data_IF_751505802763
#
_entry.id   IF_751505802763
#
_cell.length_a   1.000
_cell.length_b   1.000
_cell.length_c   1.000
_cell.angle_alpha   90.00
_cell.angle_beta   90.00
_cell.angle_gamma   90.00
#
_symmetry.space_group_name_H-M   'P 1'
#
loop_
_entity.id
_entity.type
_entity.pdbx_description
1 polymer ?
#
# COMPACT_ATOMS: atom_id res chain seq x y z
N UNK A 1 -65.53 15.06 5.48
CA UNK A 1 -64.58 14.53 5.15
C UNK A 1 -63.23 15.23 6.04
N UNK A 2 -64.04 16.61 6.83
CA UNK A 2 -63.35 18.12 7.47
C UNK A 2 -63.20 17.52 8.84
N UNK A 3 -63.68 17.00 9.23
CA UNK A 3 -63.77 16.71 10.69
C UNK A 3 -62.47 15.60 11.39
N UNK A 4 -62.54 14.77 11.01
CA UNK A 4 -61.45 13.91 10.80
C UNK A 4 -60.02 13.87 10.55
N UNK A 5 -59.85 14.40 10.44
CA UNK A 5 -58.13 14.95 9.58
C UNK A 5 -57.28 15.45 10.70
N UNK A 6 -57.57 16.01 11.86
CA UNK A 6 -57.13 16.30 13.03
C UNK A 6 -56.55 15.04 14.10
N UNK A 7 -57.78 13.99 13.90
CA UNK A 7 -57.22 12.85 14.41
C UNK A 7 -56.33 11.37 13.44
N UNK A 8 -56.33 12.51 12.35
CA UNK A 8 -55.69 11.45 11.94
C UNK A 8 -54.07 11.49 11.35
N UNK A 9 -53.73 13.36 11.68
CA UNK A 9 -52.58 13.63 11.57
C UNK A 9 -51.93 13.74 12.97
N UNK A 10 -52.68 13.59 14.21
CA UNK A 10 -51.90 13.34 15.31
C UNK A 10 -51.38 12.11 15.22
N UNK A 11 -51.81 10.95 14.74
CA UNK A 11 -51.18 9.70 15.17
C UNK A 11 -49.86 9.54 14.22
N UNK A 12 -49.96 10.05 12.64
CA UNK A 12 -48.80 10.07 12.12
C UNK A 12 -47.85 10.91 12.48
N UNK A 13 -48.04 12.37 12.96
CA UNK A 13 -47.11 13.21 13.59
C UNK A 13 -46.10 12.39 14.91
N UNK A 14 -47.07 11.81 15.36
CA UNK A 14 -46.44 10.59 16.63
C UNK A 14 -45.45 9.94 16.01
N UNK A 15 -45.67 8.82 15.12
CA UNK A 15 -45.00 8.48 14.13
C UNK A 15 -43.65 8.31 13.43
N UNK A 16 -44.16 9.77 12.70
CA UNK A 16 -43.08 10.86 12.08
C UNK A 16 -41.77 10.97 13.48
N UNK A 17 -42.38 11.84 14.36
CA UNK A 17 -41.93 12.25 15.41
C UNK A 17 -40.88 10.93 16.20
N UNK A 18 -41.41 10.15 16.60
CA UNK A 18 -40.67 8.76 17.12
C UNK A 18 -39.92 8.29 16.25
N UNK A 19 -40.37 8.11 14.93
CA UNK A 19 -39.29 7.66 13.74
C UNK A 19 -38.06 8.76 13.78
N UNK A 20 -38.12 10.04 13.66
CA UNK A 20 -37.15 10.69 13.60
C UNK A 20 -36.58 10.39 14.65
N UNK A 21 -37.01 10.22 15.85
CA UNK A 21 -36.18 10.67 17.34
C UNK A 21 -35.19 9.09 17.44
N UNK A 22 -36.19 7.74 17.00
CA UNK A 22 -35.15 6.91 17.01
C UNK A 22 -33.92 6.91 15.72
N UNK A 23 -34.16 7.18 14.94
CA UNK A 23 -33.50 7.47 13.68
C UNK A 23 -32.15 8.09 14.20
N UNK A 24 -32.52 9.54 14.75
CA UNK A 24 -31.39 10.33 15.44
C UNK A 24 -30.60 9.74 16.54
N UNK A 25 -31.29 9.03 17.49
CA UNK A 25 -30.93 8.63 18.32
C UNK A 25 -29.88 7.28 18.26
N UNK A 26 -30.39 6.37 16.96
CA UNK A 26 -29.50 5.31 16.36
C UNK A 26 -28.57 5.96 15.89
N UNK A 27 -28.57 7.36 15.05
CA UNK A 27 -26.77 7.93 14.09
C UNK A 27 -26.24 8.39 15.48
N UNK A 28 -26.83 8.62 17.13
CA UNK A 28 -26.15 9.55 18.27
C UNK A 28 -25.59 8.19 18.95
N UNK A 29 -25.74 7.22 18.48
CA UNK A 29 -24.95 6.07 19.17
C UNK A 29 -24.17 5.13 18.44
N UNK A 30 -23.94 5.94 17.67
CA UNK A 30 -23.33 5.14 15.87
C UNK A 30 -21.87 6.70 15.86
N UNK A 31 -21.25 7.30 16.82
CA UNK A 31 -20.40 8.68 16.52
C UNK A 31 -19.49 7.87 16.75
N UNK A 32 -18.48 7.71 15.24
CA UNK A 32 -17.23 7.68 15.49
C UNK A 32 -16.30 8.58 15.77
N UNK A 33 -15.54 8.66 16.53
CA UNK A 33 -14.63 9.22 17.09
C UNK A 33 -14.05 10.33 16.33
N UNK A 34 -13.51 11.40 16.34
CA UNK A 34 -12.72 12.42 15.48
C UNK A 34 -11.64 11.81 15.57
N UNK A 35 -10.76 11.74 14.85
CA UNK A 35 -9.28 12.05 14.35
C UNK A 35 -8.78 13.26 14.03
N UNK A 36 -7.90 13.69 14.38
CA UNK A 36 -6.92 14.80 14.33
C UNK A 36 -5.77 14.72 14.40
N UNK A 37 -4.70 15.28 13.27
CA UNK A 37 -3.58 15.47 13.39
C UNK A 37 -2.73 16.37 13.54
N UNK A 38 -2.30 16.32 14.80
CA UNK A 38 -1.63 17.91 15.53
C UNK A 38 -0.27 17.83 15.68
N UNK A 39 0.19 19.20 14.97
CA UNK A 39 1.26 19.20 15.64
C UNK A 39 2.67 19.29 16.18
N UNK A 40 3.50 18.68 16.26
CA UNK A 40 4.39 18.53 17.69
C UNK A 40 5.87 19.72 17.02
N UNK A 41 6.24 18.98 16.11
CA UNK A 41 7.67 19.58 15.78
C UNK A 41 7.18 20.15 13.80
N UNK A 42 8.45 21.11 13.90
CA UNK A 42 9.09 21.01 12.39
C UNK A 42 7.75 21.91 11.72
N UNK A 43 7.78 22.20 10.79
CA UNK A 43 7.16 23.50 9.81
C UNK A 43 5.27 22.87 10.18
N UNK A 44 4.94 23.98 10.11
CA UNK A 44 3.36 23.36 9.58
C UNK A 44 2.48 23.12 8.44
N UNK A 45 3.68 24.03 7.63
CA UNK A 45 3.04 24.04 5.63
C UNK A 45 3.81 22.59 5.77
N UNK A 46 4.63 21.14 6.04
CA UNK A 46 4.78 19.98 5.62
C UNK A 46 3.68 19.72 5.95
N UNK A 47 2.39 20.12 7.38
CA UNK A 47 1.30 18.77 7.37
C UNK A 47 0.33 19.09 6.23
N UNK A 48 0.24 20.18 5.55
CA UNK A 48 -0.72 20.38 4.53
C UNK A 48 -1.24 19.39 3.52
N UNK A 49 0.16 18.74 3.15
CA UNK A 49 0.28 17.74 2.01
C UNK A 49 0.12 16.32 2.43
N UNK A 50 0.09 16.34 4.00
CA UNK A 50 0.27 14.65 4.62
C UNK A 50 -1.19 14.43 4.18
N UNK A 51 -1.57 13.11 3.69
CA UNK A 51 -3.26 12.23 3.69
C UNK A 51 -2.42 10.83 4.54
N UNK A 52 -3.23 10.62 5.77
CA UNK A 52 -3.15 9.27 5.87
C UNK A 52 -4.45 8.18 6.32
N UNK A 53 -4.26 7.07 5.37
CA UNK A 53 -5.66 6.58 5.37
C UNK A 53 -5.01 5.15 6.71
N UNK A 54 -6.10 4.98 6.82
CA UNK A 54 -6.45 3.79 8.03
C UNK A 54 -7.59 3.11 8.51
N UNK A 55 -7.51 2.62 9.31
CA UNK A 55 -8.57 1.75 9.96
C UNK A 55 -8.70 1.87 11.39
N UNK A 56 -10.17 2.16 11.51
CA UNK A 56 -10.70 2.47 13.18
C UNK A 56 -11.30 1.00 13.30
N UNK A 57 -10.61 0.49 14.46
CA UNK A 57 -10.70 -0.93 15.09
C UNK A 57 -11.35 -0.82 16.33
N UNK A 58 -12.22 -1.50 16.71
CA UNK A 58 -12.81 -1.81 18.13
C UNK A 58 -12.46 -3.09 18.56
N UNK A 59 -11.63 -3.82 19.86
CA UNK A 59 -11.23 -4.84 19.94
C UNK A 59 -12.09 -6.05 19.91
N UNK A 60 -13.27 -6.16 19.98
CA UNK A 60 -14.17 -7.22 18.86
C UNK A 60 -14.21 -7.31 18.05
N UNK A 61 -13.82 -6.88 16.97
CA UNK A 61 -13.99 -7.30 15.74
C UNK A 61 -15.02 -5.89 15.16
N UNK A 62 -15.79 -5.14 15.97
CA UNK A 62 -17.45 -5.02 16.08
C UNK A 62 -17.61 -3.95 14.99
N UNK A 63 -16.87 -3.30 15.45
CA UNK A 63 -16.12 -2.09 14.41
C UNK A 63 -15.00 -1.75 13.24
N UNK A 64 -15.40 -2.20 11.74
CA UNK A 64 -13.91 -2.00 10.94
C UNK A 64 -14.64 -0.71 10.40
N UNK A 65 -13.99 0.56 10.51
CA UNK A 65 -14.48 1.58 9.55
C UNK A 65 -12.76 2.51 8.68
N UNK A 66 -12.64 1.98 7.63
CA UNK A 66 -11.59 3.05 6.89
C UNK A 66 -11.68 4.66 7.08
N UNK A 67 -10.63 4.98 7.05
CA UNK A 67 -10.47 6.69 7.72
C UNK A 67 -9.76 7.51 6.23
N UNK A 68 -9.79 8.65 5.93
CA UNK A 68 -9.10 9.10 5.64
C UNK A 68 -8.87 10.52 6.56
N UNK A 69 -7.37 10.82 6.93
CA UNK A 69 -7.35 11.75 7.80
C UNK A 69 -6.48 13.04 6.71
N UNK A 70 -6.95 14.30 6.91
CA UNK A 70 -6.05 15.52 6.45
C UNK A 70 -6.39 16.34 7.43
N UNK A 71 -5.54 17.48 6.62
CA UNK A 71 -5.82 18.88 7.40
C UNK A 71 -7.25 19.36 7.31
N UNK A 72 -8.41 18.92 6.06
CA UNK A 72 -9.97 19.03 6.20
C UNK A 72 -10.59 18.55 7.54
N UNK A 73 -9.39 17.57 8.31
CA UNK A 73 -10.18 16.62 9.12
C UNK A 73 -10.39 15.12 8.55
N UNK A 74 -10.88 14.56 9.88
CA UNK A 74 -11.50 13.23 8.90
C UNK A 74 -12.26 12.76 8.51
N UNK A 75 -12.36 11.91 7.02
CA UNK A 75 -13.46 11.24 6.30
C UNK A 75 -13.53 9.77 6.71
N UNK A 76 -14.64 9.15 6.64
CA UNK A 76 -15.07 7.71 7.25
C UNK A 76 -15.59 7.01 5.78
N UNK A 77 -15.09 5.82 5.35
CA UNK A 77 -15.73 5.32 4.17
C UNK A 77 -17.29 5.36 4.11
N UNK A 78 -18.08 5.43 5.36
CA UNK A 78 -19.55 5.87 5.53
C UNK A 78 -20.43 7.24 5.13
N UNK A 79 -19.16 8.01 5.26
CA UNK A 79 -19.19 9.53 4.79
C UNK A 79 -19.35 9.84 3.75
N UNK A 80 -18.60 8.26 2.68
CA UNK A 80 -18.66 8.54 0.81
C UNK A 80 -19.99 8.19 0.39
N UNK A 81 -20.28 8.86 -0.81
CA UNK A 81 -21.34 8.54 -1.68
C UNK A 81 -21.79 7.09 -1.70
N UNK A 82 -22.80 6.72 -1.86
CA UNK A 82 -23.46 5.37 -2.10
C UNK A 82 -22.46 4.64 -3.22
N UNK A 83 -22.32 5.07 -4.31
CA UNK A 83 -21.04 4.50 -5.18
C UNK A 83 -19.37 4.22 -4.95
N UNK A 84 -19.27 5.16 -4.02
CA UNK A 84 -17.73 5.09 -3.49
C UNK A 84 -17.44 4.14 -1.84
N UNK A 85 -19.33 4.07 -1.37
CA UNK A 85 -19.24 2.82 -0.76
C UNK A 85 -19.07 1.27 -0.76
N UNK A 86 -19.02 1.45 -2.12
CA UNK A 86 -18.78 -0.23 -2.84
C UNK A 86 -17.73 -0.20 -2.63
N UNK A 87 -16.48 0.68 -2.39
CA UNK A 87 -14.97 0.43 -2.18
C UNK A 87 -14.65 -0.30 -0.98
N UNK A 88 -14.23 -0.93 -0.51
CA UNK A 88 -13.77 -1.18 0.67
C UNK A 88 -12.72 -0.58 1.31
N UNK A 89 -12.10 0.13 0.80
CA UNK A 89 -10.90 0.84 1.62
C UNK A 89 -11.19 2.45 0.62
N UNK A 90 -10.33 3.13 0.97
CA UNK A 90 -9.76 4.66 0.06
C UNK A 90 -9.25 4.32 -0.86
N UNK A 91 -9.62 4.95 -1.64
CA UNK A 91 -8.55 4.70 -3.15
C UNK A 91 -7.05 5.69 -3.20
N UNK A 92 -6.10 5.32 -3.61
CA UNK A 92 -5.20 6.31 -3.94
C UNK A 92 -5.36 7.29 -4.72
N UNK A 93 -5.15 8.75 -4.02
CA UNK A 93 -5.31 9.82 -4.97
C UNK A 93 -5.09 9.72 -6.90
N UNK A 94 -4.13 9.22 -7.16
CA UNK A 94 -3.85 8.52 -8.52
C UNK A 94 -5.47 8.06 -9.24
N UNK A 95 -5.93 7.04 -7.98
CA UNK A 95 -7.14 6.39 -8.61
C UNK A 95 -8.16 7.08 -8.40
N UNK A 96 -8.11 8.16 -7.74
CA UNK A 96 -9.59 8.49 -7.70
C UNK A 96 -9.48 10.22 -8.41
N UNK A 97 -8.17 10.84 -8.66
CA UNK A 97 -8.46 11.28 -9.84
C UNK A 97 -8.63 10.83 -11.61
N UNK A 98 -8.28 9.34 -11.78
CA UNK A 98 -8.42 9.17 -12.94
C UNK A 98 -10.58 8.15 -13.07
N UNK A 99 -10.56 7.90 -11.82
CA UNK A 99 -11.79 7.69 -11.70
C UNK A 99 -13.13 8.93 -11.95
N UNK A 100 -12.29 9.83 -11.59
CA UNK A 100 -13.08 11.20 -11.56
C UNK A 100 -13.22 11.81 -13.22
N UNK A 101 -11.71 12.13 -13.79
CA UNK A 101 -11.24 13.00 -14.81
C UNK A 101 -11.75 11.68 -16.26
N UNK A 102 -11.26 10.51 -16.04
CA UNK A 102 -11.51 9.38 -17.24
C UNK A 102 -12.59 8.73 -16.71
N UNK A 103 -13.54 8.92 -16.56
CA UNK A 103 -15.02 7.52 -16.64
C UNK A 103 -15.11 7.28 -17.00
N UNK A 104 -15.47 7.55 -18.46
CA UNK A 104 -15.45 6.85 -19.57
C UNK A 104 -14.59 5.76 -20.30
N UNK A 105 -13.33 5.76 -19.40
CA UNK A 105 -11.91 4.87 -19.62
C UNK A 105 -12.52 3.80 -18.64
N UNK A 106 -12.62 4.28 -17.15
CA UNK A 106 -12.91 3.25 -15.99
C UNK A 106 -13.61 2.38 -15.90
N UNK A 107 -14.82 3.05 -16.93
CA UNK A 107 -16.15 1.80 -17.08
C UNK A 107 -15.78 0.20 -16.81
N UNK A 108 -16.07 -0.57 -16.11
CA UNK A 108 -16.14 -1.96 -16.11
C UNK A 108 -14.71 -2.56 -15.85
N UNK A 109 -13.34 -1.55 -15.49
CA UNK A 109 -12.00 -1.77 -14.96
C UNK A 109 -12.20 -2.12 -13.49
N UNK A 110 -11.45 -2.78 -12.80
CA UNK A 110 -11.05 -2.93 -11.94
C UNK A 110 -10.13 -2.12 -10.69
N UNK A 111 -10.52 -1.59 -10.13
CA UNK A 111 -9.85 -0.39 -9.57
C UNK A 111 -8.84 -0.94 -8.49
N UNK A 112 -7.68 -0.91 -9.43
CA UNK A 112 -6.18 -1.40 -8.61
C UNK A 112 -5.15 -1.02 -9.58
N UNK A 113 -4.77 0.26 -8.95
CA UNK A 113 -3.52 0.80 -9.48
C UNK A 113 -2.19 0.24 -10.00
N UNK A 114 -2.19 -1.29 -9.60
CA UNK A 114 -1.20 -1.89 -10.58
C UNK A 114 -1.38 -2.86 -11.91
N UNK A 115 -3.07 -2.07 -12.16
CA UNK A 115 -3.17 -2.00 -13.58
C UNK A 115 -3.29 -1.47 -14.65
N UNK A 116 -2.52 -0.24 -13.86
CA UNK A 116 -2.76 0.91 -14.89
C UNK A 116 -1.48 1.42 -15.48
N UNK A 117 -1.31 2.31 -16.00
CA UNK A 117 0.25 2.88 -16.30
C UNK A 117 -0.69 4.24 -16.54
N UNK A 118 0.06 5.16 -16.62
CA UNK A 118 -0.07 7.09 -17.28
C UNK A 118 1.49 7.18 -17.30
N UNK A 119 1.86 7.75 -19.06
CA UNK A 119 2.90 8.09 -18.94
C UNK A 119 2.68 9.85 -19.49
N UNK A 120 1.42 10.13 -18.96
CA UNK A 120 1.53 11.79 -19.04
C UNK A 120 0.89 12.01 -20.72
N UNK A 121 0.52 11.20 -21.53
CA UNK A 121 0.26 11.34 -23.00
C UNK A 121 -0.95 10.60 -22.62
N UNK A 122 -0.65 8.86 -22.56
CA UNK A 122 -1.70 7.69 -22.87
C UNK A 122 -1.88 7.33 -21.19
N UNK A 123 -3.30 6.73 -21.09
CA UNK A 123 -3.50 5.68 -20.07
C UNK A 123 -3.55 4.24 -20.58
N UNK A 124 -2.78 3.18 -20.41
CA UNK A 124 -3.09 2.09 -20.38
C UNK A 124 -3.53 1.33 -19.19
N UNK A 125 -4.49 0.15 -19.59
CA UNK A 125 -5.04 -0.97 -18.45
C UNK A 125 -4.43 -1.97 -18.93
N UNK A 126 -4.24 -3.20 -18.38
CA UNK A 126 -4.38 -4.48 -18.03
C UNK A 126 -5.01 -5.39 -16.97
N UNK A 127 -6.18 -6.34 -17.32
CA UNK A 127 -6.67 -6.59 -16.60
C UNK A 127 -7.27 -7.76 -17.21
N UNK A 128 -8.09 -8.62 -16.44
CA UNK A 128 -8.40 -8.78 -14.85
C UNK A 128 -7.39 -9.34 -14.32
N UNK A 129 -7.32 -8.79 -12.91
CA UNK A 129 -6.41 -8.99 -11.48
C UNK A 129 -5.80 -10.59 -11.55
N UNK A 130 -6.90 -11.75 -11.44
CA UNK A 130 -6.84 -12.69 -11.26
C UNK A 130 -7.37 -13.60 -12.63
N UNK A 131 -6.18 -13.97 -13.22
CA UNK A 131 -6.37 -14.54 -14.41
C UNK A 131 -6.54 -16.37 -14.06
N UNK A 132 -7.34 -17.18 -14.20
CA UNK A 132 -7.42 -18.59 -13.78
C UNK A 132 -7.59 -19.10 -15.39
N UNK A 133 -7.32 -20.36 -15.23
CA UNK A 133 -6.68 -21.73 -16.20
C UNK A 133 -8.40 -21.42 -17.14
N UNK A 134 -10.12 -21.56 -16.73
CA UNK A 134 -10.52 -21.10 -17.60
C UNK A 134 -11.27 -19.92 -18.36
N UNK A 135 -10.17 -18.47 -17.74
CA UNK A 135 -10.41 -17.62 -18.61
C UNK A 135 -8.88 -17.11 -18.31
N UNK A 136 -7.91 -16.97 -19.51
CA UNK A 136 -6.76 -16.75 -20.32
C UNK A 136 -6.28 -15.58 -20.77
N UNK A 137 -7.31 -14.73 -20.81
CA UNK A 137 -8.17 -13.57 -21.66
C UNK A 137 -6.79 -12.54 -20.77
N UNK A 138 -6.18 -11.58 -21.32
CA UNK A 138 -6.18 -9.94 -20.44
C UNK A 138 -7.05 -9.15 -21.49
N UNK A 139 -7.85 -8.19 -20.89
CA UNK A 139 -8.09 -6.91 -21.49
C UNK A 139 -6.97 -6.34 -21.37
N UNK A 140 -6.54 -5.82 -22.98
CA UNK A 140 -5.88 -4.21 -22.93
C UNK A 140 -6.85 -3.23 -23.28
N UNK A 141 -6.62 -2.05 -22.66
CA UNK A 141 -7.60 -0.88 -23.18
C UNK A 141 -6.48 0.54 -23.05
N UNK A 142 -6.62 1.18 -23.95
CA UNK A 142 -5.45 2.28 -23.76
C UNK A 142 -6.06 3.51 -24.34
N UNK A 143 -6.10 4.47 -23.63
CA UNK A 143 -6.46 5.80 -24.03
C UNK A 143 -5.52 6.89 -24.26
N UNK A 144 -5.65 7.87 -25.67
CA UNK A 144 -5.08 8.79 -25.58
C UNK A 144 -5.86 10.19 -25.21
N UNK A 145 -5.05 10.86 -24.40
CA UNK A 145 -5.71 11.40 -23.47
C UNK A 145 -5.69 12.96 -24.86
N UNK A 146 -4.78 12.87 -25.69
CA UNK A 146 -5.35 14.50 -26.61
C UNK A 146 -5.89 14.34 -27.66
N UNK A 147 -5.73 13.06 -28.53
CA UNK A 147 -6.70 12.74 -29.46
C UNK A 147 -8.03 12.31 -29.34
N UNK A 148 -8.56 11.71 -27.54
CA UNK A 148 -9.19 11.15 -26.75
C UNK A 148 -9.78 9.92 -27.92
N UNK A 149 -8.62 9.38 -28.71
CA UNK A 149 -8.77 8.20 -29.13
C UNK A 149 -8.80 6.71 -28.24
N UNK A 150 -9.17 5.66 -28.82
CA UNK A 150 -9.30 4.63 -27.92
C UNK A 150 -8.93 3.43 -28.43
N UNK A 151 -8.00 2.20 -27.52
CA UNK A 151 -8.13 1.40 -28.39
C UNK A 151 -7.93 -0.06 -27.36
N UNK A 152 -9.10 -1.01 -27.62
CA UNK A 152 -9.22 -2.16 -26.28
C UNK A 152 -9.52 -3.06 -27.56
N UNK A 153 -8.89 -3.99 -27.15
CA UNK A 153 -8.72 -5.54 -27.23
C UNK A 153 -8.34 -6.53 -26.63
N UNK A 154 -8.15 -8.22 -27.19
CA UNK A 154 -8.07 -9.08 -26.07
C UNK A 154 -7.04 -9.73 -26.68
N UNK A 155 -6.31 -10.44 -25.51
CA UNK A 155 -4.94 -11.02 -25.96
C UNK A 155 -5.16 -12.62 -24.91
N UNK A 156 -4.87 -13.56 -25.66
CA UNK A 156 -4.75 -14.67 -24.69
C UNK A 156 -3.20 -15.32 -24.35
N UNK A 157 -3.22 -15.17 -22.89
CA UNK A 157 -2.14 -15.78 -22.03
C UNK A 157 -1.22 -16.62 -22.61
N UNK A 158 -0.02 -16.49 -23.59
CA UNK A 158 0.85 -17.53 -23.69
C UNK A 158 1.05 -18.81 -22.73
N UNK A 159 1.03 -20.29 -22.71
CA UNK A 159 1.63 -21.14 -22.01
C UNK A 159 0.15 -21.39 -21.06
N UNK A 160 -0.97 -20.53 -21.18
CA UNK A 160 -1.86 -20.73 -19.94
C UNK A 160 -2.48 -21.99 -19.59
N UNK A 161 -2.32 -23.35 -20.46
CA UNK A 161 -2.85 -24.79 -20.18
C UNK A 161 -2.02 -25.06 -18.80
N UNK A 162 -0.48 -24.69 -18.40
CA UNK A 162 -0.05 -25.01 -17.83
C UNK A 162 -0.38 -24.05 -16.05
N UNK A 163 -0.76 -23.48 -16.68
CA UNK A 163 -1.24 -22.08 -15.09
C UNK A 163 -2.50 -22.12 -14.64
N UNK A 164 -1.89 -22.75 -13.29
CA UNK A 164 -3.31 -22.60 -12.54
C UNK A 164 -3.85 -21.57 -12.50
N UNK A 165 -3.25 -20.42 -12.18
CA UNK A 165 -3.70 -18.73 -12.11
C UNK A 165 -2.59 -18.00 -12.11
N UNK A 166 -2.60 -16.79 -12.37
CA UNK A 166 -1.91 -15.80 -12.39
C UNK A 166 -2.57 -14.36 -11.98
N UNK A 167 -1.50 -13.45 -11.28
CA UNK A 167 -2.16 -12.34 -10.92
C UNK A 167 -1.37 -11.50 -11.49
N UNK A 168 -1.78 -10.34 -11.71
CA UNK A 168 -1.01 -9.03 -12.81
C UNK A 168 -0.79 -8.43 -11.36
N UNK A 169 0.75 -8.36 -11.35
CA UNK A 169 1.54 -7.43 -10.49
C UNK A 169 1.68 -6.06 -10.62
N UNK A 170 2.25 -5.64 -11.95
CA UNK A 170 2.52 -4.61 -12.54
C UNK A 170 1.95 -4.67 -13.83
N UNK A 171 2.09 -3.28 -14.46
CA UNK A 171 1.38 -2.68 -16.03
C UNK A 171 2.45 -1.61 -16.00
N UNK A 172 3.45 -1.67 -16.88
CA UNK A 172 4.37 -0.39 -17.81
C UNK A 172 3.43 -0.19 -19.24
N UNK A 173 4.34 1.04 -19.73
CA UNK A 173 4.24 1.23 -21.32
C UNK A 173 4.93 1.71 -21.92
N UNK A 174 5.58 1.35 -22.41
CA UNK A 174 6.82 2.05 -22.82
C UNK A 174 6.90 2.15 -24.86
N UNK A 175 6.72 3.35 -25.32
CA UNK A 175 6.44 3.41 -26.81
C UNK A 175 5.03 2.74 -27.38
N UNK A 176 5.05 1.81 -27.97
CA UNK A 176 3.49 1.27 -28.45
C UNK A 176 3.96 -0.35 -28.16
N UNK A 177 4.47 -0.66 -26.43
CA UNK A 177 4.13 -1.85 -25.88
C UNK A 177 4.12 -1.61 -24.55
N UNK A 178 2.86 -2.31 -24.62
CA UNK A 178 2.32 -2.84 -22.42
C UNK A 178 3.10 -4.27 -22.11
N UNK A 179 4.44 -3.32 -21.26
CA UNK A 179 4.74 -4.85 -20.57
C UNK A 179 3.63 -4.95 -19.30
N UNK A 180 3.35 -6.59 -18.96
CA UNK A 180 2.23 -6.89 -18.11
C UNK A 180 3.07 -7.63 -17.40
N UNK A 181 3.58 -7.53 -16.33
CA UNK A 181 4.38 -8.24 -15.03
C UNK A 181 3.12 -9.19 -14.71
N UNK A 182 3.37 -10.50 -14.67
CA UNK A 182 2.87 -11.25 -13.74
C UNK A 182 3.27 -12.62 -12.75
N UNK A 183 2.56 -12.55 -11.88
CA UNK A 183 2.69 -14.16 -10.78
C UNK A 183 2.23 -15.05 -11.09
N UNK A 184 2.17 -16.48 -11.82
CA UNK A 184 2.43 -17.33 -12.56
C UNK A 184 2.11 -18.13 -11.47
N UNK A 185 1.03 -19.48 -10.80
CA UNK A 185 1.28 -20.43 -9.98
C UNK A 185 1.35 -21.50 -11.17
N UNK A 186 1.90 -22.60 -11.03
CA UNK A 186 2.05 -23.76 -11.91
C UNK A 186 2.61 -24.86 -11.18
N UNK A 187 1.41 -25.46 -10.76
CA UNK A 187 1.46 -26.64 -10.26
C UNK A 187 1.99 -26.44 -8.39
N UNK A 188 2.98 -26.39 -8.15
CA UNK A 188 4.09 -26.05 -7.08
C UNK A 188 5.25 -25.34 -7.18
N UNK A 189 5.07 -24.80 -8.37
CA UNK A 189 6.07 -23.76 -8.34
C UNK A 189 5.84 -22.05 -8.50
N UNK A 190 5.91 -21.16 -8.71
CA UNK A 190 5.74 -19.58 -8.73
C UNK A 190 6.73 -19.03 -9.92
N UNK A 191 6.17 -18.77 -10.82
CA UNK A 191 6.77 -17.86 -11.79
C UNK A 191 6.33 -16.74 -12.18
N UNK A 192 7.35 -15.53 -12.00
CA UNK A 192 7.58 -14.00 -12.27
C UNK A 192 7.50 -14.32 -13.88
N UNK A 193 6.89 -13.71 -14.42
CA UNK A 193 6.88 -13.83 -16.01
C UNK A 193 6.71 -12.13 -16.37
N UNK A 194 6.76 -11.75 -17.73
CA UNK A 194 6.70 -10.23 -18.30
C UNK A 194 6.22 -10.96 -19.48
N UNK A 195 5.15 -10.35 -20.38
CA UNK A 195 4.55 -10.48 -20.81
C UNK A 195 4.57 -8.77 -22.03
N UNK A 196 5.10 -9.03 -23.49
CA UNK A 196 5.32 -8.01 -23.94
C UNK A 196 3.73 -7.81 -25.06
N UNK A 197 3.08 -7.32 -24.81
CA UNK A 197 2.08 -6.60 -25.79
C UNK A 197 1.97 -5.81 -26.66
N UNK A 198 2.37 -5.67 -28.08
CA UNK A 198 2.35 -4.97 -28.62
C UNK A 198 0.69 -4.48 -28.80
N UNK A 199 0.61 -2.64 -29.11
CA UNK A 199 -1.04 -1.88 -29.14
C UNK A 199 -0.92 -1.61 -30.34
N UNK A 200 0.10 -1.71 -31.76
CA UNK A 200 -0.50 -1.86 -33.09
C UNK A 200 -0.84 -3.17 -33.56
N UNK A 201 -0.18 -4.35 -33.24
CA UNK A 201 -0.29 -5.45 -33.74
C UNK A 201 -1.37 -6.54 -33.31
N UNK A 202 -1.31 -5.96 -31.80
CA UNK A 202 -2.24 -6.74 -31.27
C UNK A 202 -2.18 -8.54 -30.70
N UNK A 203 -0.77 -8.17 -30.56
CA UNK A 203 -0.26 -9.96 -29.97
C UNK A 203 0.51 -9.67 -28.83
N UNK A 204 0.97 -10.83 -28.17
CA UNK A 204 1.61 -11.00 -26.81
C UNK A 204 2.55 -11.71 -27.11
N UNK A 205 4.06 -11.17 -26.64
CA UNK A 205 4.91 -12.13 -26.56
C UNK A 205 5.33 -12.58 -25.36
N UNK A 206 5.80 -13.44 -24.40
CA UNK A 206 6.14 -13.92 -23.37
C UNK A 206 7.72 -13.68 -22.83
N UNK A 207 8.28 -12.82 -22.21
CA UNK A 207 9.66 -12.82 -22.04
C UNK A 207 10.83 -13.97 -21.52
N UNK A 208 9.53 -14.86 -21.14
CA UNK A 208 9.72 -16.30 -20.07
C UNK A 208 9.93 -16.09 -18.64
N UNK A 209 9.79 -16.87 -17.64
CA UNK A 209 9.81 -16.39 -16.01
C UNK A 209 11.58 -16.03 -15.98
N UNK A 210 11.08 -14.39 -15.49
CA UNK A 210 12.45 -13.81 -14.90
C UNK A 210 12.39 -14.27 -13.47
N UNK A 211 12.01 -15.07 -12.42
CA UNK A 211 11.96 -15.87 -11.64
C UNK A 211 11.12 -16.87 -11.84
N UNK A 212 12.14 -18.03 -11.14
CA UNK A 212 11.17 -19.51 -11.52
C UNK A 212 11.69 -19.88 -10.26
N UNK A 213 10.99 -20.35 -8.92
CA UNK A 213 11.22 -20.84 -7.94
C UNK A 213 9.93 -21.52 -7.07
N UNK A 214 10.59 -22.36 -6.30
CA UNK A 214 9.69 -23.59 -5.66
C UNK A 214 8.24 -22.53 -4.93
N UNK A 215 7.17 -23.33 -4.19
CA UNK A 215 6.47 -22.47 -3.62
C UNK A 215 7.00 -21.84 -1.82
N UNK A 216 8.32 -22.47 -2.00
CA UNK A 216 8.70 -21.97 -0.45
C UNK A 216 9.91 -20.68 -0.92
N UNK A 217 9.37 -20.21 -1.55
CA UNK A 217 10.21 -18.69 -1.80
C UNK A 217 9.02 -17.53 -2.11
N UNK A 218 9.33 -16.73 -1.67
CA UNK A 218 8.56 -14.88 -1.43
C UNK A 218 9.26 -14.34 -2.66
N UNK A 219 8.73 -13.91 -3.54
CA UNK A 219 9.49 -12.50 -4.33
C UNK A 219 7.73 -11.65 -4.62
N UNK A 220 8.30 -10.41 -4.36
CA UNK A 220 7.59 -9.16 -4.52
C UNK A 220 8.25 -8.29 -5.42
N UNK A 221 6.88 -7.59 -6.33
CA UNK A 221 7.53 -5.89 -7.12
C UNK A 221 7.27 -5.04 -6.67
N UNK A 222 8.48 -4.62 -6.30
CA UNK A 222 8.77 -3.24 -5.00
C UNK A 222 8.67 -2.05 -5.74
N UNK A 223 7.98 -1.88 -7.04
CA UNK A 223 7.59 -1.02 -7.99
C UNK A 223 6.40 -0.46 -6.91
N UNK A 224 6.26 1.03 -7.13
CA UNK A 224 4.93 1.45 -5.86
C UNK A 224 3.54 1.47 -6.73
N UNK A 225 2.83 0.42 -5.56
CA UNK A 225 1.89 -0.84 -6.15
C UNK A 225 1.05 0.71 -5.46
N UNK A 226 0.86 1.52 -5.33
CA UNK A 226 -0.27 2.50 -5.35
C UNK A 226 -0.12 4.01 -6.41
N UNK A 227 0.82 3.64 -7.10
CA UNK A 227 1.05 4.76 -7.99
C UNK A 227 0.88 4.16 -9.34
N UNK A 228 0.52 4.66 -10.56
CA UNK A 228 0.46 4.42 -12.30
C UNK A 228 1.20 5.09 -12.66
N UNK A 229 2.32 5.49 -12.00
CA UNK A 229 3.21 6.04 -13.39
C UNK A 229 4.17 4.97 -14.10
N UNK A 230 4.61 5.61 -15.17
CA UNK A 230 5.41 4.71 -16.21
C UNK A 230 7.14 4.76 -15.38
N UNK A 231 7.47 3.76 -15.21
CA UNK A 231 8.78 3.15 -14.55
C UNK A 231 9.39 2.12 -15.73
N UNK A 232 10.65 2.43 -16.38
CA UNK A 232 10.87 1.27 -17.72
C UNK A 232 11.51 -0.05 -16.91
N UNK A 233 11.45 -0.46 -15.62
CA UNK A 233 12.01 -1.06 -15.33
C UNK A 233 11.19 -2.07 -14.08
N UNK A 234 11.27 -2.69 -13.73
CA UNK A 234 10.85 -3.51 -12.43
C UNK A 234 11.60 -3.85 -11.53
N UNK A 235 11.56 -3.60 -9.92
CA UNK A 235 12.16 -3.59 -9.01
C UNK A 235 11.95 -4.80 -8.31
N UNK A 236 12.48 -5.85 -8.01
CA UNK A 236 11.76 -7.00 -7.64
C UNK A 236 12.97 -7.29 -6.78
N UNK A 237 12.34 -8.16 -5.09
CA UNK A 237 12.86 -8.74 -4.55
C UNK A 237 12.66 -10.27 -4.04
N UNK A 238 13.48 -11.17 -4.05
CA UNK A 238 13.08 -12.33 -3.92
C UNK A 238 13.84 -12.94 -1.92
N UNK A 239 13.39 -13.72 -2.02
CA UNK A 239 13.25 -14.23 -0.03
C UNK A 239 13.11 -15.63 -0.33
N UNK A 240 13.93 -16.23 -0.17
CA UNK A 240 14.30 -18.02 0.13
C UNK A 240 13.95 -18.14 1.53
N UNK A 241 12.83 -19.03 1.74
CA UNK A 241 12.51 -19.53 2.71
C UNK A 241 12.64 -20.71 3.37
N UNK A 242 12.89 -21.44 4.49
CA UNK A 242 13.40 -22.81 4.61
C UNK A 242 12.02 -23.22 5.63
N UNK A 243 10.90 -24.07 5.61
CA UNK A 243 9.93 -24.43 6.43
C UNK A 243 10.70 -25.51 7.33
N UNK A 244 10.80 -25.40 8.48
CA UNK A 244 11.26 -26.36 10.02
C UNK A 244 9.87 -27.42 9.57
N UNK A 245 10.20 -28.92 9.24
CA UNK A 245 9.45 -29.85 8.89
C UNK A 245 8.77 -30.66 10.36
N UNK A 246 7.70 -29.89 10.64
CA UNK A 246 7.30 -30.04 12.03
C UNK A 246 6.83 -29.00 12.89
N UNK A 247 7.63 -27.82 12.62
CA UNK A 247 6.81 -26.29 13.50
C UNK A 247 6.13 -25.84 12.29
N UNK A 248 5.38 -24.53 12.71
CA UNK A 248 4.62 -23.90 12.14
C UNK A 248 5.55 -22.05 12.15
N UNK A 249 6.82 -22.87 11.91
CA UNK A 249 7.91 -21.42 11.45
C UNK A 249 8.58 -21.86 10.48
N UNK A 250 8.83 -20.63 9.79
CA UNK A 250 9.83 -20.47 8.74
C UNK A 250 11.33 -19.33 8.81
N UNK A 251 12.09 -20.13 7.97
CA UNK A 251 13.11 -19.46 7.99
C UNK A 251 13.91 -18.86 6.64
N UNK A 252 13.99 -17.71 6.93
CA UNK A 252 14.46 -16.60 5.52
C UNK A 252 15.87 -17.07 5.37
N UNK A 253 16.39 -18.02 4.57
CA UNK A 253 17.75 -18.33 4.06
C UNK A 253 18.73 -17.86 2.94
N UNK A 254 17.52 -16.65 2.16
CA UNK A 254 18.60 -16.15 1.18
C UNK A 254 17.47 -15.29 0.68
N UNK A 255 18.15 -14.24 0.31
CA UNK A 255 17.32 -12.30 -0.26
C UNK A 255 18.49 -12.14 -1.13
N UNK A 256 17.45 -11.66 -2.67
CA UNK A 256 17.99 -11.08 -3.82
C UNK A 256 17.43 -9.88 -4.30
N UNK A 257 18.05 -8.98 -4.35
CA UNK A 257 17.17 -7.83 -5.17
C UNK A 257 17.72 -7.47 -6.25
N UNK A 258 16.77 -7.51 -7.29
CA UNK A 258 17.23 -6.61 -8.89
C UNK A 258 16.57 -6.05 -9.40
N UNK A 259 17.24 -6.03 -10.81
CA UNK A 259 16.33 -4.29 -11.50
C UNK A 259 16.25 -5.14 -12.64
N UNK A 260 15.42 -5.50 -13.28
CA UNK A 260 14.30 -5.63 -14.62
C UNK A 260 14.51 -4.99 -15.55
N UNK A 261 15.30 -4.66 -16.76
CA UNK A 261 14.62 -3.63 -17.47
C UNK A 261 13.97 -4.42 -18.48
N UNK A 262 13.20 -3.38 -18.84
CA UNK A 262 11.81 -4.30 -19.71
C UNK A 262 11.75 -3.79 -21.33
N UNK A 263 13.01 -3.48 -21.62
CA UNK A 263 12.88 -3.03 -23.12
C UNK A 263 14.27 -3.98 -23.49
N UNK A 264 14.92 -3.75 -22.39
CA UNK A 264 16.86 -4.41 -22.85
C UNK A 264 16.78 -6.11 -22.10
N UNK A 265 16.21 -6.69 -21.44
CA UNK A 265 15.89 -7.72 -21.23
C UNK A 265 17.24 -8.23 -19.91
N UNK A 266 17.66 -7.01 -19.83
CA UNK A 266 18.87 -7.55 -18.73
C UNK A 266 18.69 -7.65 -17.13
N UNK A 267 18.55 -8.25 -16.66
CA UNK A 267 18.51 -7.98 -15.23
C UNK A 267 19.83 -7.90 -13.89
N UNK A 268 20.05 -6.96 -13.57
CA UNK A 268 20.62 -6.35 -12.87
C UNK A 268 21.18 -7.06 -11.06
N UNK A 269 21.72 -7.38 -10.67
CA UNK A 269 21.45 -7.61 -9.20
C UNK A 269 21.94 -6.10 -8.24
N UNK A 270 21.43 -5.89 -7.75
CA UNK A 270 21.53 -4.74 -6.20
C UNK A 270 22.46 -5.46 -5.37
N UNK A 271 23.27 -4.54 -5.24
CA UNK A 271 24.49 -5.00 -4.10
C UNK A 271 23.80 -4.25 -2.93
N UNK A 272 23.32 -5.08 -2.16
CA UNK A 272 22.88 -4.85 -0.57
C UNK A 272 24.06 -3.93 -0.02
N UNK A 273 23.90 -3.19 0.84
CA UNK A 273 24.81 -2.65 1.81
C UNK A 273 24.93 -3.79 2.99
N UNK A 274 26.35 -4.06 3.28
CA UNK A 274 26.76 -4.46 4.82
C UNK A 274 26.27 -4.40 5.92
N UNK A 275 25.71 -3.06 6.66
CA UNK A 275 25.19 -2.75 7.66
C UNK A 275 23.42 -3.41 7.98
N UNK A 276 23.15 -2.68 6.28
CA UNK A 276 21.32 -3.53 6.30
C UNK A 276 21.48 -4.91 6.26
N UNK A 277 22.18 -5.67 5.91
CA UNK A 277 22.60 -7.48 5.48
C UNK A 277 22.80 -7.62 7.01
N UNK A 278 23.35 -6.80 7.65
CA UNK A 278 24.32 -7.39 8.95
C UNK A 278 23.15 -7.11 9.66
N UNK A 279 22.46 -6.03 10.10
CA UNK A 279 21.55 -5.83 11.05
C UNK A 279 19.74 -6.63 10.77
N UNK A 280 19.92 -7.16 9.45
CA UNK A 280 18.86 -8.42 9.33
C UNK A 280 19.17 -9.42 9.92
N UNK A 281 20.49 -9.98 9.40
CA UNK A 281 21.05 -11.71 10.22
C UNK A 281 21.14 -11.38 11.90
N UNK A 282 21.32 -9.87 12.21
CA UNK A 282 21.08 -9.67 13.81
C UNK A 282 19.49 -10.22 14.20
N UNK A 283 18.56 -9.36 13.78
CA UNK A 283 17.35 -9.24 14.12
C UNK A 283 16.92 -11.43 13.72
N UNK A 284 17.39 -11.58 12.79
CA UNK A 284 17.19 -12.77 12.09
C UNK A 284 17.18 -14.33 13.76
N UNK A 285 18.67 -13.89 13.79
CA UNK A 285 19.53 -15.15 14.66
C UNK A 285 18.85 -14.68 16.04
N UNK A 286 18.17 -13.80 16.50
CA UNK A 286 18.00 -13.32 17.88
C UNK A 286 16.52 -13.99 17.79
N UNK A 287 15.56 -13.34 17.31
CA UNK A 287 14.39 -13.50 16.70
C UNK A 287 14.14 -14.92 17.24
N UNK A 288 14.81 -16.06 16.65
CA UNK A 288 14.88 -17.64 16.85
C UNK A 288 15.12 -17.88 18.62
N UNK A 289 15.73 -17.11 19.00
CA UNK A 289 16.22 -17.58 20.64
C UNK A 289 15.21 -17.15 21.25
N UNK A 290 14.47 -16.15 20.84
CA UNK A 290 13.18 -15.80 21.71
C UNK A 290 11.97 -16.83 21.75
N UNK A 291 11.59 -17.16 20.76
CA UNK A 291 10.65 -18.45 20.89
C UNK A 291 10.96 -19.61 21.28
N UNK A 292 12.13 -19.58 21.99
CA UNK A 292 12.78 -21.35 22.04
C UNK A 292 12.86 -21.00 23.64
N UNK A 293 13.16 -19.91 24.13
CA UNK A 293 13.28 -19.23 25.93
C UNK A 293 11.88 -18.73 26.22
N UNK A 294 11.09 -19.41 26.79
CA UNK A 294 10.51 -18.43 27.95
C UNK A 294 11.29 -17.92 29.54
N UNK A 295 11.88 -16.79 28.44
CA UNK A 295 12.71 -15.72 29.78
C UNK A 295 11.43 -14.79 30.02
N UNK A 296 11.77 -14.71 31.50
CA UNK A 296 11.34 -12.81 32.15
C UNK A 296 12.55 -12.01 31.34
N UNK A 297 12.33 -11.16 30.67
CA UNK A 297 13.14 -10.01 30.28
C UNK A 297 12.77 -9.03 31.01
N UNK A 298 13.73 -8.41 32.31
CA UNK A 298 13.83 -6.91 33.08
C UNK A 298 13.93 -5.98 31.91
N UNK A 299 14.59 -5.91 30.73
CA UNK A 299 14.86 -5.39 29.77
C UNK A 299 14.19 -5.47 28.74
N UNK A 300 13.75 -4.35 28.06
CA UNK A 300 13.00 -4.32 26.55
C UNK A 300 14.35 -4.61 25.71
N UNK A 301 14.61 -5.83 24.71
CA UNK A 301 15.74 -5.55 23.98
C UNK A 301 14.91 -5.17 22.54
N UNK A 302 15.25 -4.41 21.92
CA UNK A 302 14.42 -3.60 21.00
C UNK A 302 15.45 -3.66 19.70
N UNK A 303 15.16 -4.34 18.90
CA UNK A 303 16.26 -4.54 17.29
C UNK A 303 16.07 -3.78 16.82
N UNK A 304 16.92 -3.66 15.63
CA UNK A 304 17.22 -2.37 14.39
C UNK A 304 16.11 -3.20 13.16
N UNK A 305 15.29 -2.24 12.97
CA UNK A 305 14.08 -2.66 11.74
C UNK A 305 14.63 -2.41 10.52
N UNK A 306 14.78 -3.29 9.64
CA UNK A 306 15.07 -3.25 8.05
C UNK A 306 13.71 -3.22 7.18
N UNK A 307 13.73 -1.96 6.43
CA UNK A 307 12.93 -1.79 5.13
C UNK A 307 13.24 -1.17 4.31
N UNK A 308 13.26 -1.89 3.00
CA UNK A 308 13.34 -1.73 1.60
C UNK A 308 11.96 -0.62 1.18
N UNK A 309 12.09 0.34 0.35
CA UNK A 309 11.03 1.48 -0.10
C UNK A 309 11.90 1.93 -1.60
N UNK A 310 10.92 1.87 -2.35
CA UNK A 310 10.96 2.38 -4.00
C UNK A 310 10.78 4.34 -3.27
N UNK A 311 11.26 4.78 -4.21
CA UNK A 311 10.91 6.31 -4.42
C UNK A 311 11.04 6.65 -5.97
N UNK A 312 11.16 7.94 -6.11
CA UNK A 312 10.95 8.14 -7.78
C UNK A 312 12.04 7.59 -8.77
N UNK A 313 13.30 7.47 -8.59
CA UNK A 313 14.33 6.51 -9.09
C UNK A 313 15.36 5.62 -8.16
N UNK A 314 14.71 5.69 -6.79
CA UNK A 314 16.05 5.25 -5.55
C UNK A 314 15.62 4.07 -5.05
N UNK A 315 15.97 3.25 -4.60
CA UNK A 315 15.45 2.38 -3.72
C UNK A 315 16.17 2.11 -2.51
N UNK A 316 15.58 2.54 -1.38
CA UNK A 316 15.93 3.07 -0.17
C UNK A 316 15.90 1.79 0.51
N UNK A 317 17.36 1.31 1.21
CA UNK A 317 17.62 0.64 2.32
C UNK A 317 17.83 1.08 3.51
N UNK A 318 16.76 0.78 4.32
CA UNK A 318 16.68 1.54 5.72
C UNK A 318 16.65 0.99 6.48
N UNK A 319 17.71 0.93 7.63
CA UNK A 319 17.46 0.54 9.15
C UNK A 319 17.21 1.42 10.03
N UNK A 320 16.44 1.05 11.26
CA UNK A 320 15.58 1.99 12.05
C UNK A 320 16.79 1.20 13.04
N UNK A 321 17.27 1.92 14.09
CA UNK A 321 17.53 2.27 15.47
C UNK A 321 16.88 2.67 16.51
N UNK A 322 17.95 2.27 17.78
CA UNK A 322 17.33 2.84 18.98
C UNK A 322 17.67 4.32 18.81
N UNK A 323 18.15 5.16 18.25
CA UNK A 323 18.43 6.57 18.69
C UNK A 323 18.52 7.71 17.44
N UNK A 324 18.11 6.76 16.12
CA UNK A 324 17.39 7.07 14.32
C UNK A 324 17.49 5.99 13.67
N UNK A 325 17.56 6.68 12.16
CA UNK A 325 17.47 5.50 10.95
C UNK A 325 18.71 5.66 10.26
N UNK A 326 19.19 4.97 9.94
CA UNK A 326 20.14 5.17 8.52
C UNK A 326 19.70 4.39 7.86
N UNK A 327 19.57 4.91 6.25
CA UNK A 327 19.09 4.44 5.30
C UNK A 327 20.20 4.66 4.02
N UNK A 328 20.10 3.75 3.19
CA UNK A 328 21.15 3.78 1.46
C UNK A 328 20.28 4.26 0.51
N UNK A 329 20.76 4.80 -0.09
CA UNK A 329 19.70 5.32 -1.42
C UNK A 329 20.73 4.55 -2.56
N UNK A 330 20.07 3.84 -3.31
CA UNK A 330 20.44 2.76 -4.56
C UNK A 330 19.79 3.99 -5.65
N UNK A 331 20.54 4.20 -6.56
CA UNK A 331 20.10 4.88 -7.65
C UNK A 331 20.04 4.20 -9.02
N UNK A 332 18.79 3.95 -9.35
CA UNK A 332 17.85 2.50 -9.82
C UNK A 332 18.44 2.88 -11.68
N UNK A 333 18.40 4.14 -12.06
CA UNK A 333 18.79 4.15 -13.36
C UNK A 333 20.62 4.35 -13.49
N UNK A 334 21.24 4.55 -12.56
CA UNK A 334 22.67 4.24 -12.48
C UNK A 334 23.26 2.82 -12.53
N UNK A 335 22.84 2.06 -11.46
CA UNK A 335 22.61 1.27 -10.94
C UNK A 335 24.14 1.22 -9.95
N UNK A 336 23.75 2.09 -8.87
CA UNK A 336 24.72 2.29 -7.89
C UNK A 336 24.40 2.80 -6.82
N UNK A 337 25.47 2.68 -5.75
CA UNK A 337 24.72 2.90 -4.24
C UNK A 337 25.37 4.33 -4.57
N UNK A 338 24.40 4.92 -3.56
CA UNK A 338 24.72 6.22 -3.01
C UNK A 338 25.21 6.70 -1.81
N UNK A 339 25.03 7.80 -1.06
CA UNK A 339 25.72 7.65 0.51
C UNK A 339 24.90 7.40 1.32
N UNK A 340 25.26 6.79 2.39
CA UNK A 340 25.20 6.71 3.55
C UNK A 340 24.30 8.02 4.26
N UNK A 341 23.33 7.64 4.73
CA UNK A 341 22.26 8.91 5.25
C UNK A 341 22.17 8.88 6.94
N UNK A 342 22.18 9.25 8.06
CA UNK A 342 21.50 8.78 9.18
C UNK A 342 20.76 10.13 10.10
N UNK A 343 19.95 10.03 10.45
CA UNK A 343 18.98 10.72 10.84
C UNK A 343 18.74 10.54 12.56
N UNK A 344 19.19 11.26 13.01
CA UNK A 344 18.98 11.07 15.07
C UNK A 344 17.75 11.13 15.30
N UNK A 345 17.03 10.82 16.54
CA UNK A 345 15.66 11.30 16.65
C UNK A 345 16.14 11.56 18.51
N UNK A 346 15.34 12.31 19.72
CA UNK A 346 16.01 12.67 20.30
C UNK A 346 14.96 11.67 21.47
N UNK A 347 14.25 10.74 21.09
CA UNK A 347 13.48 9.59 21.73
C UNK A 347 13.73 8.11 21.03
N UNK A 348 13.53 7.04 21.64
CA UNK A 348 13.81 5.75 21.31
C UNK A 348 11.97 5.55 20.31
N UNK A 349 12.11 5.41 18.83
CA UNK A 349 11.07 5.16 18.53
C UNK A 349 10.47 3.75 17.89
N UNK A 350 11.98 2.86 18.19
CA UNK A 350 11.61 1.54 17.92
C UNK A 350 10.55 0.71 18.66
N UNK A 351 10.60 1.01 19.82
CA UNK A 351 9.52 0.42 20.91
C UNK A 351 7.99 0.15 20.35
N UNK A 352 7.56 0.97 19.31
CA UNK A 352 6.44 1.92 18.46
C UNK A 352 6.27 1.32 17.73
N UNK A 353 7.31 1.40 16.97
CA UNK A 353 7.58 1.66 15.05
C UNK A 353 6.98 0.69 14.20
N UNK A 354 6.01 1.57 13.59
CA UNK A 354 4.51 0.66 12.76
C UNK A 354 4.39 1.72 11.60
N UNK A 355 4.84 0.83 10.52
CA UNK A 355 4.16 1.31 9.14
C UNK A 355 5.68 2.21 8.69
N UNK A 356 6.33 2.02 7.08
CA UNK A 356 7.41 2.76 6.88
C UNK A 356 6.32 3.24 5.32
N UNK A 357 6.53 4.45 5.26
CA UNK A 357 6.33 4.72 3.65
C UNK A 357 6.90 5.73 2.82
N UNK A 358 7.67 5.44 1.86
CA UNK A 358 8.40 6.48 1.03
C UNK A 358 7.37 7.26 0.04
N UNK A 359 7.25 8.73 0.12
CA UNK A 359 6.55 9.03 -1.25
C UNK A 359 7.25 10.15 -1.57
N UNK A 360 7.24 10.17 -2.40
CA UNK A 360 8.06 11.59 -3.40
C UNK A 360 9.77 11.54 -3.23
N UNK A 361 10.08 12.66 -2.32
CA UNK A 361 11.16 13.07 -1.68
C UNK A 361 11.63 12.87 -0.55
N UNK A 362 10.46 12.56 0.16
CA UNK A 362 10.02 12.10 1.71
C UNK A 362 10.10 10.79 1.99
N UNK A 363 10.28 10.42 3.17
CA UNK A 363 10.33 9.21 4.26
C UNK A 363 8.45 9.48 5.28
N UNK A 364 7.87 8.74 5.01
CA UNK A 364 7.12 8.78 6.17
C UNK A 364 7.37 7.64 7.38
N UNK A 365 6.67 7.64 8.59
CA UNK A 365 6.68 6.21 9.54
C UNK A 365 6.21 7.20 10.45
N UNK A 366 5.40 6.13 11.48
CA UNK A 366 4.46 6.17 12.88
C UNK A 366 5.28 5.66 13.75
N UNK A 367 4.59 5.83 15.10
CA UNK A 367 5.09 4.88 16.24
C UNK A 367 4.00 4.93 17.17
N UNK A 368 3.40 4.12 17.50
CA UNK A 368 2.45 3.83 18.47
C UNK A 368 3.08 4.72 20.05
N UNK A 369 2.19 4.95 20.84
CA UNK A 369 2.88 5.94 22.05
C UNK A 369 1.37 5.65 22.64
N UNK A 370 2.29 5.49 24.13
CA UNK A 370 1.43 5.55 25.07
C UNK A 370 1.07 3.71 25.45
N UNK A 371 0.14 3.94 26.71
CA UNK A 371 -0.09 2.17 27.16
C UNK A 371 -0.78 1.87 26.46
N UNK A 372 -1.98 2.66 25.67
CA UNK A 372 -3.33 1.79 24.88
C UNK A 372 -3.13 2.13 23.61
N UNK A 373 -2.11 2.49 23.02
CA UNK A 373 -1.75 1.98 21.59
C UNK A 373 -2.56 3.36 21.00
N UNK A 374 -3.34 4.32 21.31
CA UNK A 374 -4.24 5.66 20.78
C UNK A 374 -3.65 6.38 20.58
N UNK A 375 -2.80 6.98 20.69
CA UNK A 375 -1.81 8.16 20.08
C UNK A 375 -0.63 7.12 19.56
N UNK A 376 -0.34 7.91 18.33
CA UNK A 376 0.67 7.86 17.06
C UNK A 376 1.70 9.20 16.91
N UNK A 377 2.54 8.63 16.86
CA UNK A 377 3.75 9.68 16.26
C UNK A 377 3.58 9.77 15.00
N UNK A 378 3.61 10.75 14.21
CA UNK A 378 3.60 10.53 12.90
C UNK A 378 5.06 12.00 12.21
N UNK A 379 5.83 11.01 11.42
CA UNK A 379 6.95 11.73 11.49
C UNK A 379 7.18 12.08 9.90
N UNK A 380 7.93 13.18 9.03
CA UNK A 380 7.94 13.16 7.68
C UNK A 380 9.54 13.30 7.74
N UNK A 381 9.87 12.80 6.92
CA UNK A 381 11.54 13.14 6.68
C UNK A 381 11.91 13.07 5.43
N UNK A 382 12.87 14.39 5.23
CA UNK A 382 13.43 14.76 3.80
C UNK A 382 14.45 14.04 3.69
N UNK A 383 14.36 12.61 2.48
CA UNK A 383 15.38 12.25 2.30
C UNK A 383 16.71 12.51 1.02
N UNK A 384 16.40 13.52 0.81
CA UNK A 384 17.34 14.73 -0.20
C UNK A 384 18.73 15.52 1.38
N UNK A 385 18.08 15.79 2.51
CA UNK A 385 18.75 16.45 3.33
C UNK A 385 18.56 15.60 4.67
N UNK A 386 17.93 14.87 4.51
CA UNK A 386 18.37 13.56 5.96
C UNK A 386 17.70 15.02 7.36
N UNK A 387 17.06 15.21 7.01
CA UNK A 387 16.14 16.02 8.02
C UNK A 387 14.52 15.96 8.13
N UNK A 388 14.39 15.83 9.67
CA UNK A 388 13.01 15.60 10.08
C UNK A 388 12.51 16.60 9.87
N UNK A 389 11.58 16.87 8.80
CA UNK A 389 10.89 18.12 8.35
C UNK A 389 9.40 18.99 8.96
N UNK A 390 8.75 17.78 9.58
CA UNK A 390 7.83 17.54 10.33
C UNK A 390 7.31 16.39 11.04
N UNK A 391 6.68 16.68 12.54
CA UNK A 391 6.65 15.60 13.49
C UNK A 391 5.25 16.18 13.91
N UNK A 392 4.25 15.23 13.89
CA UNK A 392 3.11 15.58 14.35
C UNK A 392 2.39 13.93 15.03
N UNK A 393 1.40 14.28 16.04
CA UNK A 393 0.79 13.31 16.49
C UNK A 393 -0.64 13.09 16.28
N UNK A 394 -1.58 12.22 16.03
CA UNK A 394 -2.95 11.30 15.42
C UNK A 394 -3.49 11.03 16.70
N UNK A 395 -4.40 11.63 17.28
CA UNK A 395 -5.74 11.57 18.37
C UNK A 395 -6.70 11.56 17.95
N UNK A 396 -7.04 10.32 18.73
CA UNK A 396 -8.52 9.89 19.06
C UNK A 396 -9.59 11.05 20.25
N UNK A 397 -10.10 11.59 19.65
CA UNK A 397 -10.97 12.51 20.50
C UNK A 397 -12.47 12.31 20.62
N UNK A 398 -13.77 12.67 21.13
CA UNK A 398 -14.37 12.26 21.27
C UNK A 398 -15.18 10.55 21.23
N UNK A 399 -14.62 10.00 21.84
CA UNK A 399 -13.96 7.90 21.94
C UNK A 399 -15.45 7.54 22.32
N UNK A 400 -16.21 7.10 22.34
CA UNK A 400 -17.56 6.19 22.91
C UNK A 400 -17.03 5.64 24.25
N UNK A 401 -17.89 6.54 25.35
CA UNK A 401 -16.79 5.50 26.56
C UNK A 401 -17.59 4.15 27.02
N UNK A 402 -18.22 3.63 26.04
CA UNK A 402 -18.46 1.77 25.98
C UNK A 402 -17.57 1.11 25.38
N UNK A 403 -16.58 1.41 24.78
CA UNK A 403 -15.69 1.19 23.93
C UNK A 403 -14.50 0.94 24.67
N UNK A 404 -14.04 -0.18 25.31
CA UNK A 404 -12.81 -0.61 26.50
C UNK A 404 -11.81 -0.64 25.54
N UNK A 405 -11.57 -0.85 24.38
CA UNK A 405 -10.48 -1.14 23.48
C UNK A 405 -10.86 -0.40 22.00
N UNK A 406 -9.57 0.06 21.14
CA UNK A 406 -10.09 0.57 20.24
C UNK A 406 -8.40 0.59 19.79
N UNK A 407 -8.10 0.50 18.03
CA UNK A 407 -6.80 0.38 17.45
C UNK A 407 -7.31 1.72 16.58
N UNK A 408 -6.53 2.29 15.86
CA UNK A 408 -6.03 3.02 14.52
C UNK A 408 -4.52 2.38 13.87
N UNK A 409 -5.32 1.45 12.64
CA UNK A 409 -4.24 1.19 11.93
C UNK A 409 -4.30 1.87 10.80
N UNK A 410 -2.58 2.28 10.30
CA UNK A 410 -2.74 2.59 9.92
C UNK A 410 -2.04 2.05 8.41
N UNK A 411 -2.59 2.07 7.03
CA UNK A 411 -2.08 1.13 6.45
C UNK A 411 -1.29 2.16 4.95
N UNK A 412 -1.62 3.38 4.93
CA UNK A 412 -0.93 3.97 3.79
C UNK A 412 -1.10 5.95 4.54
N UNK A 413 -0.08 6.15 3.78
CA UNK A 413 0.14 7.88 3.90
C UNK A 413 0.84 8.41 2.23
N UNK A 414 0.22 8.96 1.48
CA UNK A 414 0.42 10.27 0.68
C UNK A 414 0.55 11.31 0.86
N UNK A 415 1.45 12.04 -0.15
CA UNK A 415 1.43 13.59 -0.37
C UNK A 415 0.44 13.82 -1.11
N UNK A 416 -0.32 15.25 -0.53
CA UNK A 416 -1.19 15.44 -1.45
C UNK A 416 -0.84 16.46 -2.67
N UNK A 417 -1.36 16.47 -4.14
CA UNK A 417 -0.98 17.03 -5.11
C UNK A 417 -1.49 17.88 -5.91
#
# INVERSE_FOLDING_TARGET
MKRYWKIVILPLFIVITFGVLYVHHAIAKESLPQIELVNVSGNEENREDIIVYGDYVTYEGSVWESFRLSTDGVKYSRDQNFLEQFNAFFQPQEMEQLMNEERSFMRGKEEDPARFVDDGERIAYAGPSNIYFESNELEVDVLDRESRERKSFKVDIPDSERTDHSYVEQVQLLNDTLYVATVNFIMEDKELHVYEISLSDETIEDQGAIVSDSVHSYFNVLNDGLGIQQQGYLVVRVEDIEWDEGMYTSELVGEEYFIYDLETKEKQVIEVPEEFATAEEEYRTTGQDYMEEEQELDEEVIYPMNYTSIGKEELYFITFTSDGLKYYPYHLKENKPGEEKEISFDENILSGLSGVYPKGDHLYFHSNTGEDGNQKKLFKVDLESGETVYEGEIKLTDVPKETHAYNVEIYSIEEKR
#
